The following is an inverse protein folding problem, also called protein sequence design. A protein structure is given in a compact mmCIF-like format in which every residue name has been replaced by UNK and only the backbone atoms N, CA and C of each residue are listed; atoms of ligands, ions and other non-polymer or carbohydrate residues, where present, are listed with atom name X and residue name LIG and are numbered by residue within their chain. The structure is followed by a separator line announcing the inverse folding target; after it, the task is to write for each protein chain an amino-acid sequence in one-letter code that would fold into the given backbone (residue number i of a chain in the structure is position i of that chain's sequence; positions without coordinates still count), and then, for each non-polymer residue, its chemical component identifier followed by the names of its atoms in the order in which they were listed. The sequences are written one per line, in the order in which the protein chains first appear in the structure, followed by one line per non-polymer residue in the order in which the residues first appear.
data_IF_383173771013
#
_entry.id   IF_383173771013
#
_cell.length_a   1.000
_cell.length_b   1.000
_cell.length_c   1.000
_cell.angle_alpha   90.00
_cell.angle_beta   90.00
_cell.angle_gamma   90.00
#
_symmetry.space_group_name_H-M   'P 1'
#
loop_
_entity.id
_entity.type
_entity.pdbx_description
1 polymer ?
#
# COMPACT_ATOMS: atom_id res chain seq x y z
N UNK A 1 -3.77 7.87 7.79
CA UNK A 1 -4.12 8.20 6.53
C UNK A 1 -5.75 7.06 6.55
N UNK A 2 -6.52 7.56 5.76
CA UNK A 2 -8.31 7.46 5.46
C UNK A 2 -8.63 6.67 4.36
N UNK A 3 -7.72 6.52 3.26
CA UNK A 3 -7.66 5.75 1.99
C UNK A 3 -8.84 6.12 0.95
N UNK A 4 -8.73 5.76 0.47
CA UNK A 4 -10.10 5.97 -0.90
C UNK A 4 -9.57 4.80 -2.13
N UNK A 5 -11.04 4.23 -2.46
CA UNK A 5 -10.93 3.25 -3.31
C UNK A 5 -11.49 3.80 -5.12
N UNK A 6 -10.81 3.54 -6.09
CA UNK A 6 -11.20 4.04 -7.48
C UNK A 6 -11.13 3.45 -8.48
N UNK A 7 -11.50 3.23 -9.57
CA UNK A 7 -11.70 2.67 -10.26
C UNK A 7 -10.52 3.14 -11.63
N UNK A 8 -9.32 2.45 -11.56
CA UNK A 8 -8.71 3.36 -12.19
C UNK A 8 -8.77 3.16 -14.03
N UNK A 9 -9.81 2.31 -14.70
CA UNK A 9 -10.19 1.90 -15.67
C UNK A 9 -11.26 2.60 -16.29
N UNK A 10 -11.80 3.52 -15.39
CA UNK A 10 -13.02 4.46 -16.06
C UNK A 10 -12.99 5.89 -14.79
N UNK A 11 -11.83 5.93 -14.04
CA UNK A 11 -12.01 7.16 -13.21
C UNK A 11 -10.15 7.01 -13.33
N UNK A 12 -9.38 7.29 -14.13
CA UNK A 12 -7.71 7.57 -14.19
C UNK A 12 -7.69 8.77 -13.44
N UNK A 13 -8.40 9.74 -12.95
CA UNK A 13 -8.16 11.07 -12.11
C UNK A 13 -8.70 10.73 -10.83
N UNK A 14 -8.90 9.93 -10.47
CA UNK A 14 -9.60 9.59 -8.78
C UNK A 14 -10.61 10.42 -8.43
N UNK A 15 -11.90 10.40 -9.18
CA UNK A 15 -12.50 11.76 -9.29
C UNK A 15 -13.76 11.19 -8.18
N UNK A 16 -13.64 9.62 -8.20
CA UNK A 16 -14.79 9.27 -7.24
C UNK A 16 -14.33 8.36 -6.59
N UNK A 17 -14.68 8.34 -5.05
CA UNK A 17 -14.12 7.43 -3.91
C UNK A 17 -15.49 7.00 -3.85
N UNK A 18 -15.23 5.31 -4.08
CA UNK A 18 -15.97 4.39 -3.95
C UNK A 18 -16.07 3.21 -2.93
N UNK A 19 -15.32 3.83 -1.55
CA UNK A 19 -14.85 3.44 -0.74
C UNK A 19 -16.09 2.87 0.39
N UNK A 20 -17.10 3.41 0.77
CA UNK A 20 -18.26 3.42 1.33
C UNK A 20 -19.27 2.27 0.66
N UNK A 21 -19.51 2.61 -0.75
CA UNK A 21 -20.22 1.25 -1.54
C UNK A 21 -19.78 0.26 -1.41
N UNK A 22 -18.07 -0.20 -1.41
CA UNK A 22 -17.83 -1.64 -1.13
C UNK A 22 -16.82 -1.77 -0.38
N UNK A 23 -16.80 -1.76 0.71
CA UNK A 23 -16.17 -1.82 1.92
C UNK A 23 -15.28 -3.10 1.66
N UNK A 24 -15.94 -3.96 1.73
CA UNK A 24 -15.13 -5.72 1.22
C UNK A 24 -13.73 -5.46 0.16
N UNK A 25 -14.53 -4.56 -0.94
CA UNK A 25 -12.87 -4.39 -1.84
C UNK A 25 -11.72 -3.90 -0.75
N UNK A 26 -12.17 -2.90 0.02
CA UNK A 26 -11.31 -1.70 0.73
C UNK A 26 -10.23 -2.76 1.58
N UNK A 27 -11.20 -3.76 2.37
CA UNK A 27 -10.41 -4.48 3.43
C UNK A 27 -9.43 -5.87 2.27
N UNK A 28 -9.90 -5.80 1.56
CA UNK A 28 -9.35 -6.92 0.24
C UNK A 28 -7.90 -6.08 -0.08
N UNK A 29 -8.10 -5.13 -0.40
CA UNK A 29 -6.97 -4.26 -0.60
C UNK A 29 -5.96 -3.80 0.34
N UNK A 30 -6.71 -3.63 1.42
CA UNK A 30 -5.93 -3.22 3.02
C UNK A 30 -5.08 -4.23 3.74
N UNK A 31 -5.42 -5.25 3.27
CA UNK A 31 -4.90 -7.21 3.72
C UNK A 31 -3.41 -7.58 2.61
N UNK A 32 -4.02 -7.03 1.32
CA UNK A 32 -3.31 -7.16 0.49
C UNK A 32 -1.75 -6.05 0.27
N UNK A 33 -2.09 -5.02 0.86
CA UNK A 33 -1.29 -3.83 1.28
C UNK A 33 -0.67 -4.19 2.21
N UNK A 34 -0.70 -4.56 3.19
CA UNK A 34 -0.53 -5.35 4.46
C UNK A 34 0.94 -6.18 4.45
N UNK A 35 1.00 -6.87 3.58
CA UNK A 35 1.40 -8.26 3.31
C UNK A 35 2.21 -7.52 2.41
N UNK A 36 2.29 -6.89 1.68
CA UNK A 36 3.59 -5.99 0.70
C UNK A 36 4.22 -5.00 1.94
N UNK A 37 3.48 -4.30 2.01
CA UNK A 37 4.41 -3.51 3.33
C UNK A 37 5.63 -4.33 4.10
N UNK A 38 5.15 -5.35 5.11
CA UNK A 38 5.69 -5.84 5.74
C UNK A 38 6.70 -6.94 4.86
N UNK A 39 6.68 -7.10 3.72
CA UNK A 39 7.88 -7.42 3.06
C UNK A 39 8.75 -6.56 2.55
N UNK A 40 8.31 -5.34 1.85
CA UNK A 40 9.25 -4.27 1.28
C UNK A 40 9.53 -3.04 2.09
N UNK A 41 8.65 -3.01 3.36
CA UNK A 41 8.67 -2.08 4.37
C UNK A 41 7.72 -0.45 3.74
N UNK A 42 7.45 0.27 4.58
CA UNK A 42 6.67 1.46 4.68
C UNK A 42 6.81 2.45 5.24
N UNK A 43 7.59 3.51 4.73
CA UNK A 43 8.05 4.92 5.30
C UNK A 43 6.73 6.04 5.99
N UNK A 44 5.71 5.79 5.25
CA UNK A 44 4.83 6.50 5.77
C UNK A 44 3.78 5.54 7.12
N UNK A 45 3.79 4.54 7.05
CA UNK A 45 3.46 3.50 8.08
C UNK A 45 4.47 3.33 9.10
N UNK A 46 6.01 3.68 9.06
CA UNK A 46 7.23 3.44 9.24
C UNK A 46 6.99 1.44 9.59
N UNK A 47 6.64 1.03 8.73
CA UNK A 47 7.04 -0.26 8.86
C UNK A 47 8.43 -0.37 7.92
N UNK A 48 9.35 -1.20 8.83
CA UNK A 48 10.77 -1.26 8.50
C UNK A 48 10.93 -2.26 7.31
N UNK A 49 9.82 -3.02 6.76
CA UNK A 49 10.16 -4.54 6.16
C UNK A 49 10.91 -5.47 6.18
N UNK A 50 10.74 -7.03 5.88
CA UNK A 50 11.36 -7.53 6.44
C UNK A 50 12.52 -8.17 5.24
N UNK A 51 12.49 -8.07 3.99
CA UNK A 51 13.12 -8.15 3.09
C UNK A 51 13.65 -7.16 1.95
N UNK A 52 14.04 -6.29 2.84
CA UNK A 52 14.86 -5.02 2.28
C UNK A 52 15.96 -5.74 1.85
N UNK A 53 16.33 -5.17 0.74
CA UNK A 53 17.82 -4.90 0.38
C UNK A 53 19.00 -4.48 1.70
N UNK A 54 19.73 -4.80 2.28
CA UNK A 54 20.60 -4.11 3.06
C UNK A 54 21.64 -3.19 2.31
N UNK A 55 21.81 -2.31 3.08
CA UNK A 55 22.72 -0.60 2.45
C UNK A 55 23.82 -1.33 2.19
N UNK A 56 24.52 -0.55 1.39
CA UNK A 56 25.98 -1.06 0.82
C UNK A 56 26.91 -1.41 1.99
N UNK A 57 28.63 -2.26 2.29
CA UNK A 57 29.08 -1.82 3.36
C UNK A 57 30.34 -1.67 2.33
N UNK A 58 31.20 -0.37 3.15
CA UNK A 58 32.30 -0.35 3.16
C UNK A 58 33.06 -1.12 3.37
N UNK A 59 33.96 -2.54 2.50
CA UNK A 59 34.93 -3.02 3.41
C UNK A 59 36.14 -2.39 3.43
N UNK A 60 36.82 -2.57 4.91
CA UNK A 60 38.07 -1.95 5.40
C UNK A 60 39.27 -2.62 4.20
#
# INVERSE_FOLDING_TARGET
FQGGLFDMRRDPGERYDLKEYYPEIVREMEDLAKKVREDLGDDLTQNPGKNRRFPGRLGN
#
